data_IF_850541238364
#
_entry.id   IF_850541238364
#
_cell.length_a   1.000
_cell.length_b   1.000
_cell.length_c   1.000
_cell.angle_alpha   90.00
_cell.angle_beta   90.00
_cell.angle_gamma   90.00
#
_symmetry.space_group_name_H-M   'P 1'
#
loop_
_entity.id
_entity.type
_entity.pdbx_description
1 polymer ?
#
# COMPACT_ATOMS: atom_id res chain seq x y z
N UNK A 1 -1.99 -22.27 -2.71
CA UNK A 1 -0.93 -23.12 -1.88
C UNK A 1 -1.64 -22.91 -0.35
N UNK A 2 -2.42 -24.05 0.26
CA UNK A 2 -3.25 -24.07 1.46
C UNK A 2 -1.67 -23.71 2.47
N UNK A 3 -2.32 -22.84 3.42
CA UNK A 3 -1.21 -22.92 4.24
C UNK A 3 -1.55 -23.42 5.52
N UNK A 4 -0.56 -24.60 6.00
CA UNK A 4 -0.93 -25.66 7.01
C UNK A 4 -1.34 -24.47 8.47
N UNK A 5 -2.67 -25.27 8.78
CA UNK A 5 -3.35 -24.42 10.23
C UNK A 5 -1.43 -24.42 10.94
N UNK A 6 -1.66 -23.08 11.30
CA UNK A 6 -0.37 -22.79 12.28
C UNK A 6 -1.30 -21.98 13.72
N UNK A 7 -0.59 -22.74 14.72
CA UNK A 7 -1.32 -22.68 16.22
C UNK A 7 -0.87 -21.31 16.28
N UNK A 8 -1.57 -20.42 16.92
CA UNK A 8 -0.72 -18.94 17.22
C UNK A 8 -1.26 -18.63 18.69
N UNK A 9 -0.90 -18.00 19.57
CA UNK A 9 -0.74 -17.85 20.68
C UNK A 9 -1.12 -16.40 21.07
N UNK A 10 -2.22 -15.81 22.10
CA UNK A 10 -2.60 -14.48 22.03
C UNK A 10 -1.04 -13.98 22.99
N UNK A 11 -0.99 -12.89 23.20
CA UNK A 11 0.03 -12.61 24.28
C UNK A 11 -0.83 -11.97 24.92
N UNK A 12 0.01 -11.01 26.14
CA UNK A 12 -0.43 -10.27 27.43
C UNK A 12 -2.01 -9.05 27.07
N UNK A 13 -1.58 -8.63 25.88
CA UNK A 13 -2.63 -7.80 25.41
C UNK A 13 -3.64 -7.93 24.60
N UNK A 14 -3.69 -9.46 24.32
CA UNK A 14 -4.87 -10.41 23.49
C UNK A 14 -4.79 -9.91 22.00
N UNK A 15 -3.23 -9.94 21.50
CA UNK A 15 -2.83 -9.64 20.32
C UNK A 15 -2.43 -11.38 19.84
N UNK A 16 -2.68 -11.06 18.40
CA UNK A 16 -1.82 -12.69 17.76
C UNK A 16 -1.08 -11.91 16.79
N UNK A 17 -0.04 -12.79 16.67
CA UNK A 17 1.27 -12.35 15.97
C UNK A 17 1.02 -13.09 14.06
N UNK A 18 0.71 -12.36 12.98
CA UNK A 18 0.37 -13.01 11.93
C UNK A 18 1.93 -13.52 11.49
N UNK A 19 2.40 -12.89 11.51
CA UNK A 19 4.21 -13.12 10.88
C UNK A 19 4.20 -13.62 10.15
N UNK A 20 4.19 -14.74 9.28
CA UNK A 20 4.23 -15.42 7.95
C UNK A 20 3.01 -15.77 6.66
N UNK A 21 1.79 -15.34 7.97
CA UNK A 21 0.60 -15.20 7.31
C UNK A 21 0.20 -13.66 6.17
N UNK A 22 0.86 -13.20 7.00
CA UNK A 22 1.04 -11.41 6.53
C UNK A 22 1.45 -11.58 5.41
N UNK A 23 1.43 -11.08 4.18
CA UNK A 23 1.99 -10.37 3.08
C UNK A 23 2.62 -9.71 3.23
N UNK A 24 3.58 -9.07 2.96
CA UNK A 24 4.54 -8.13 2.94
C UNK A 24 4.32 -6.89 3.02
N UNK A 25 2.94 -6.61 1.76
CA UNK A 25 2.63 -5.49 0.91
C UNK A 25 1.37 -5.48 1.63
N UNK A 26 0.59 -5.87 2.95
CA UNK A 26 -0.01 -5.94 3.96
C UNK A 26 -0.34 -4.29 5.00
N UNK A 27 -0.75 -3.88 4.91
CA UNK A 27 -0.36 -2.96 6.20
C UNK A 27 -1.40 -2.96 6.86
N UNK A 28 -2.84 -2.93 6.89
CA UNK A 28 -3.66 -3.64 7.65
C UNK A 28 -4.85 -4.66 7.34
N UNK A 29 -5.90 -5.37 8.38
CA UNK A 29 -6.59 -5.81 8.29
C UNK A 29 -8.15 -5.46 8.75
N UNK A 30 -8.93 -5.50 8.00
CA UNK A 30 -10.32 -5.71 8.46
C UNK A 30 -10.81 -6.89 9.08
N UNK A 31 -11.18 -6.95 10.42
CA UNK A 31 -11.28 -8.29 10.94
C UNK A 31 -13.26 -8.11 11.47
N UNK A 32 -13.71 -9.69 10.78
CA UNK A 32 -15.26 -9.82 10.78
C UNK A 32 -15.36 -10.84 11.91
N UNK A 33 -15.61 -10.70 12.58
CA UNK A 33 -16.67 -11.60 13.59
C UNK A 33 -17.65 -12.67 13.32
N UNK A 34 -17.58 -13.65 12.64
CA UNK A 34 -18.77 -14.66 12.83
C UNK A 34 -19.62 -14.80 14.11
N UNK A 35 -20.64 -15.40 13.97
CA UNK A 35 -21.83 -16.01 15.11
C UNK A 35 -20.99 -17.28 15.83
N UNK A 36 -20.71 -17.83 15.02
CA UNK A 36 -19.68 -19.29 15.61
C UNK A 36 -18.29 -19.13 16.36
N UNK A 37 -17.79 -17.67 16.50
CA UNK A 37 -16.60 -17.45 16.65
C UNK A 37 -15.42 -17.15 16.22
N UNK A 38 -15.84 -17.64 14.62
CA UNK A 38 -15.12 -17.92 13.55
C UNK A 38 -14.39 -15.96 13.24
N UNK A 39 -13.02 -15.88 13.23
CA UNK A 39 -12.57 -14.91 12.87
C UNK A 39 -12.27 -14.40 10.91
N UNK A 40 -12.95 -13.76 10.63
CA UNK A 40 -12.00 -13.92 9.71
C UNK A 40 -11.16 -12.19 8.93
N UNK A 41 -9.94 -12.54 8.53
CA UNK A 41 -9.09 -11.41 7.89
C UNK A 41 -9.55 -10.88 6.71
N UNK A 42 -9.87 -9.80 6.58
CA UNK A 42 -9.33 -9.38 5.09
C UNK A 42 -8.53 -8.22 4.91
N UNK A 43 -7.94 -8.81 4.02
CA UNK A 43 -6.03 -7.28 3.76
C UNK A 43 -6.26 -6.46 3.26
N UNK A 44 -5.21 -5.35 3.73
CA UNK A 44 -6.00 -3.89 3.30
C UNK A 44 -4.65 -3.64 2.61
N UNK A 45 -3.96 -2.23 1.88
CA UNK A 45 -2.63 -1.51 2.06
C UNK A 45 -3.41 -0.47 2.09
N UNK A 46 -2.85 0.61 3.18
CA UNK A 46 -3.10 1.83 3.79
C UNK A 46 -2.68 2.62 2.59
N UNK A 47 -2.53 3.87 1.83
CA UNK A 47 -2.34 4.82 1.33
C UNK A 47 -2.34 6.37 2.35
N UNK A 48 -1.15 6.94 2.58
CA UNK A 48 -1.50 8.10 3.10
C UNK A 48 -2.62 8.88 2.79
N UNK A 49 -2.79 9.76 3.13
CA UNK A 49 -3.80 10.63 3.07
C UNK A 49 -3.91 11.99 1.68
N UNK A 50 -2.18 12.04 1.80
CA UNK A 50 -1.69 12.99 0.55
C UNK A 50 -1.55 12.12 -0.63
N UNK A 51 -1.47 10.94 -0.44
CA UNK A 51 -1.66 10.16 -1.80
C UNK A 51 -3.07 10.01 -2.13
N UNK A 52 -3.60 9.41 -1.62
CA UNK A 52 -5.09 8.94 -1.79
C UNK A 52 -5.85 10.01 -3.14
N UNK A 53 -5.54 10.75 -3.02
CA UNK A 53 -6.44 11.76 -4.44
C UNK A 53 -5.38 10.82 -5.68
N UNK A 54 -4.51 10.87 -5.58
CA UNK A 54 -4.27 9.86 -7.55
C UNK A 54 -4.76 8.80 -7.40
N UNK A 55 -5.16 7.88 -6.42
CA UNK A 55 -6.21 6.56 -7.01
C UNK A 55 -7.53 7.28 -6.71
N UNK A 56 -8.16 8.30 -6.54
CA UNK A 56 -8.64 8.81 -6.97
C UNK A 56 -9.40 9.44 -8.38
N UNK A 57 -8.03 9.92 -8.74
CA UNK A 57 -8.15 10.48 -10.47
C UNK A 57 -7.85 9.43 -11.48
N UNK A 58 -8.23 8.67 -11.72
CA UNK A 58 -7.89 7.40 -13.08
C UNK A 58 -6.93 8.31 -13.95
N UNK A 59 -7.34 9.75 -14.70
CA UNK A 59 -6.21 9.95 -15.67
C UNK A 59 -4.56 9.70 -15.08
N UNK A 60 -4.76 10.86 -13.99
CA UNK A 60 -3.53 10.75 -13.18
C UNK A 60 -2.43 9.65 -13.01
N UNK A 61 -3.56 8.81 -12.23
CA UNK A 61 -2.91 7.50 -12.30
C UNK A 61 -2.47 6.81 -13.07
N UNK A 62 -3.12 6.83 -14.69
CA UNK A 62 -2.54 6.30 -15.89
C UNK A 62 -1.58 7.01 -16.28
N UNK A 63 -1.18 8.25 -16.13
CA UNK A 63 -0.09 9.30 -16.37
C UNK A 63 1.11 8.72 -15.27
N UNK A 64 0.92 8.66 -14.38
CA UNK A 64 2.22 7.77 -13.43
C UNK A 64 2.70 6.57 -13.70
N UNK A 65 1.29 5.15 -14.11
CA UNK A 65 1.79 4.14 -14.54
C UNK A 65 2.74 4.16 -15.93
N UNK A 66 2.42 5.07 -16.70
CA UNK A 66 2.84 5.29 -18.14
C UNK A 66 4.25 5.94 -17.80
N UNK A 67 4.18 7.02 -17.47
CA UNK A 67 5.58 7.58 -16.71
C UNK A 67 6.70 6.18 -16.25
N UNK A 68 6.09 5.47 -15.23
CA UNK A 68 6.97 4.59 -14.82
C UNK A 68 7.38 3.43 -16.10
N UNK A 69 6.68 3.25 -17.00
CA UNK A 69 6.81 2.20 -18.31
C UNK A 69 7.89 2.99 -19.15
N UNK A 70 7.80 4.03 -19.00
CA UNK A 70 8.99 4.95 -19.90
C UNK A 70 9.95 4.95 -19.16
N UNK A 71 10.33 5.46 -18.05
CA UNK A 71 11.52 5.11 -17.46
C UNK A 71 12.27 3.75 -17.61
N UNK A 72 11.15 2.81 -17.62
CA UNK A 72 11.76 1.27 -17.65
C UNK A 72 12.24 0.90 -19.09
N UNK A 73 11.93 1.63 -19.77
CA UNK A 73 11.63 1.35 -21.87
C UNK A 73 12.76 2.33 -21.93
N UNK A 74 13.61 3.25 -20.89
CA UNK A 74 14.44 4.63 -21.53
C UNK A 74 13.66 5.73 -22.37
N UNK A 75 12.58 5.48 -22.58
CA UNK A 75 11.90 7.02 -23.30
C UNK A 75 11.19 8.32 -22.25
N UNK A 76 12.94 8.76 -22.07
CA UNK A 76 12.87 9.52 -20.98
C UNK A 76 13.97 10.76 -22.00
N UNK A 77 13.10 12.08 -21.48
CA UNK A 77 13.84 13.52 -21.80
C UNK A 77 14.12 14.23 -20.78
N UNK A 78 15.82 14.82 -20.97
CA UNK A 78 16.08 15.98 -19.91
C UNK A 78 15.55 16.86 -20.36
N UNK A 79 14.60 17.37 -19.26
CA UNK A 79 13.93 18.70 -18.94
C UNK A 79 14.79 19.74 -17.85
N UNK A 80 15.19 20.70 -18.06
CA UNK A 80 15.45 21.79 -16.86
C UNK A 80 14.49 22.69 -16.70
N UNK A 81 14.40 22.92 -15.59
CA UNK A 81 13.24 23.49 -14.70
C UNK A 81 13.62 24.61 -14.21
N UNK A 82 14.80 24.49 -13.65
CA UNK A 82 15.67 25.43 -12.90
C UNK A 82 14.95 27.24 -13.17
N UNK A 83 14.46 27.45 -14.15
CA UNK A 83 13.68 28.89 -14.73
C UNK A 83 13.05 29.43 -13.63
N UNK A 84 12.25 28.72 -13.38
CA UNK A 84 10.89 28.32 -12.75
C UNK A 84 10.50 28.17 -10.83
N UNK A 85 12.01 27.99 -10.76
CA UNK A 85 12.21 27.68 -9.04
C UNK A 85 12.15 29.57 -8.80
N UNK A 86 11.41 29.56 -7.76
CA UNK A 86 11.30 30.91 -6.83
C UNK A 86 12.49 30.81 -5.43
N UNK A 87 13.39 31.38 -5.98
CA UNK A 87 14.66 31.30 -5.44
C UNK A 87 14.36 31.98 -3.67
N UNK A 88 13.10 32.30 -3.18
CA UNK A 88 12.64 33.31 -2.23
C UNK A 88 11.80 32.38 -1.13
N UNK A 89 12.95 31.19 -0.93
CA UNK A 89 12.04 30.31 0.54
C UNK A 89 12.39 31.06 1.69
N UNK A 90 11.50 31.56 2.22
CA UNK A 90 11.82 32.17 3.73
C UNK A 90 11.48 31.23 4.48
#
# INVERSE_FOLDING_TARGET
MAVPAKNLKLDSKRRITLGKLAENDVTSYDAELKDDGTIILHPKVEIPAHEAWLYKNPEALAGVLKGMEDIKAGRVTYMDFSEYADDEIE
#
